data_IF_762363825627
#
_entry.id   IF_762363825627
#
_cell.length_a   1.000
_cell.length_b   1.000
_cell.length_c   1.000
_cell.angle_alpha   90.00
_cell.angle_beta   90.00
_cell.angle_gamma   90.00
#
_symmetry.space_group_name_H-M   'P 1'
#
loop_
_entity.id
_entity.type
_entity.pdbx_description
1 polymer ?
#
# COMPACT_ATOMS: atom_id res chain seq x y z
N UNK A 1 -13.44 -3.08 6.70
CA UNK A 1 -14.63 -2.41 7.21
C UNK A 1 -14.75 -0.68 6.55
N UNK A 2 -13.98 -0.28 6.02
CA UNK A 2 -14.45 1.05 5.28
C UNK A 2 -15.10 0.50 3.83
N UNK A 3 -14.53 -0.35 3.12
CA UNK A 3 -14.93 -0.69 1.48
C UNK A 3 -16.38 -1.23 1.95
N UNK A 4 -16.65 -1.76 2.88
CA UNK A 4 -17.90 -2.77 2.89
C UNK A 4 -19.08 -1.76 3.73
N UNK A 5 -18.48 -0.38 4.26
CA UNK A 5 -19.53 0.79 4.78
C UNK A 5 -19.77 1.63 3.44
N UNK A 6 -18.92 1.51 2.60
CA UNK A 6 -18.93 2.23 1.28
C UNK A 6 -20.35 1.54 0.18
N UNK A 7 -20.11 0.03 0.35
CA UNK A 7 -20.69 -0.75 -0.28
C UNK A 7 -22.52 -0.54 0.03
N UNK A 8 -22.41 -0.42 1.39
CA UNK A 8 -23.76 -0.74 2.40
C UNK A 8 -24.24 0.65 2.13
N UNK A 9 -23.63 1.97 1.57
CA UNK A 9 -23.85 2.99 1.41
C UNK A 9 -24.40 4.00 2.83
N UNK A 10 -23.72 3.25 3.69
CA UNK A 10 -23.32 3.88 5.17
C UNK A 10 -22.75 4.85 5.02
N UNK A 11 -21.71 5.13 3.77
CA UNK A 11 -20.57 6.47 3.83
C UNK A 11 -20.92 7.10 2.45
N UNK A 12 -20.55 8.60 2.10
CA UNK A 12 -20.50 8.74 1.06
C UNK A 12 -18.90 8.41 0.35
N UNK A 13 -18.47 8.87 1.05
CA UNK A 13 -16.38 9.01 0.44
C UNK A 13 -15.49 8.06 1.92
N UNK A 14 -14.85 7.65 1.15
CA UNK A 14 -13.79 6.71 1.89
C UNK A 14 -12.58 6.64 1.08
N UNK A 15 -11.33 6.52 1.91
CA UNK A 15 -9.88 6.63 1.66
C UNK A 15 -9.41 5.09 1.93
N UNK A 16 -9.55 4.17 0.91
CA UNK A 16 -8.91 3.36 0.38
C UNK A 16 -7.59 2.49 -0.40
N UNK A 17 -6.80 1.80 0.14
CA UNK A 17 -5.79 1.25 -0.71
C UNK A 17 -6.25 0.19 -1.68
N UNK A 18 -5.30 -0.09 -2.62
CA UNK A 18 -5.88 -1.33 -3.43
C UNK A 18 -5.18 -2.67 -2.70
N UNK A 19 -5.89 -3.85 -2.86
CA UNK A 19 -6.64 -4.17 -3.93
C UNK A 19 -8.25 -3.26 -3.52
N UNK A 20 -8.18 -2.67 -2.04
CA UNK A 20 -10.01 -2.34 -2.40
C UNK A 20 -10.32 -1.08 -3.12
N UNK A 21 -9.66 -0.08 -3.37
CA UNK A 21 -10.20 0.79 -4.46
C UNK A 21 -10.68 0.37 -5.80
N UNK A 22 -9.97 -0.49 -6.24
CA UNK A 22 -10.18 -1.34 -7.67
C UNK A 22 -11.50 -1.99 -7.53
N UNK A 23 -11.43 -2.54 -6.32
CA UNK A 23 -13.03 -3.17 -6.62
C UNK A 23 -13.89 -2.71 -5.91
N UNK A 24 -13.59 -0.87 -5.36
CA UNK A 24 -15.04 -0.47 -5.36
C UNK A 24 -15.23 0.44 -6.93
N UNK A 25 -14.12 0.47 -7.42
CA UNK A 25 -14.50 1.18 -8.90
C UNK A 25 -15.28 -0.29 -9.86
N UNK A 26 -14.95 -1.26 -9.54
CA UNK A 26 -15.53 -2.43 -10.45
C UNK A 26 -17.47 -2.60 -10.01
N UNK A 27 -17.23 -1.83 -8.44
CA UNK A 27 -18.41 -1.81 -8.31
C UNK A 27 -19.59 -0.49 -8.21
N UNK A 28 -18.84 0.06 -9.09
CA UNK A 28 -19.70 1.35 -9.82
C UNK A 28 -19.36 2.72 -8.87
N UNK A 29 -18.40 2.83 -8.07
CA UNK A 29 -17.81 3.92 -7.16
C UNK A 29 -16.56 4.43 -8.06
N UNK A 30 -16.89 6.14 -8.01
CA UNK A 30 -16.26 7.60 -8.68
C UNK A 30 -15.07 7.33 -7.66
N UNK A 31 -13.24 7.62 -8.38
CA UNK A 31 -12.55 7.65 -7.66
C UNK A 31 -12.58 8.87 -8.14
N UNK A 32 -12.47 9.71 -6.91
CA UNK A 32 -11.96 11.48 -6.81
C UNK A 32 -10.36 11.97 -7.20
N UNK A 33 -9.75 11.40 -6.37
CA UNK A 33 -8.42 11.36 -6.04
C UNK A 33 -7.62 10.52 -5.51
N UNK A 34 -5.94 10.35 -6.33
CA UNK A 34 -5.06 9.71 -5.79
C UNK A 34 -4.21 9.43 -5.46
N UNK A 35 -3.78 8.73 -4.41
CA UNK A 35 -1.75 9.34 -4.19
C UNK A 35 -1.00 9.59 -5.13
N UNK A 36 -1.10 9.14 -5.93
CA UNK A 36 -0.20 9.06 -7.45
C UNK A 36 -0.33 10.60 -7.71
N UNK A 37 -1.11 11.32 -8.20
CA UNK A 37 -1.97 12.58 -8.62
C UNK A 37 -0.74 13.83 -7.60
N UNK A 38 -0.75 12.97 -6.73
CA UNK A 38 -0.18 14.26 -5.42
C UNK A 38 1.50 13.77 -5.47
N UNK A 39 1.90 13.12 -5.90
CA UNK A 39 3.08 11.92 -5.51
C UNK A 39 3.36 12.40 -3.62
N UNK A 40 2.40 11.62 -3.09
CA UNK A 40 2.29 11.52 -1.81
C UNK A 40 2.27 9.93 -1.56
N UNK A 41 3.13 9.66 -0.49
CA UNK A 41 3.74 8.43 0.27
C UNK A 41 2.46 8.02 1.18
N UNK A 42 1.72 7.28 1.77
CA UNK A 42 0.93 7.25 2.76
C UNK A 42 0.57 6.16 3.62
N UNK A 43 2.31 4.78 3.85
CA UNK A 43 2.24 4.02 4.04
C UNK A 43 3.55 4.18 4.68
N UNK A 44 4.21 3.94 5.65
CA UNK A 44 5.50 3.90 6.70
C UNK A 44 5.48 2.74 7.17
N UNK A 45 6.61 2.16 6.98
CA UNK A 45 7.07 0.69 7.90
C UNK A 45 7.74 2.37 9.61
N UNK A 46 6.81 1.67 10.64
CA UNK A 46 7.45 1.99 11.82
C UNK A 46 7.88 0.92 12.20
N UNK A 47 8.86 1.47 13.59
CA UNK A 47 9.79 0.82 14.70
C UNK A 47 9.87 1.27 15.66
N UNK A 48 9.88 0.58 16.74
CA UNK A 48 10.45 1.26 17.97
C UNK A 48 11.68 1.52 18.02
N UNK A 49 12.00 2.59 18.99
CA UNK A 49 13.43 3.03 18.71
C UNK A 49 14.11 2.29 19.18
N UNK A 50 13.73 1.22 20.65
CA UNK A 50 14.87 0.24 21.43
C UNK A 50 14.72 -0.66 20.56
N UNK A 51 14.15 -1.21 19.49
CA UNK A 51 14.39 -2.63 19.06
C UNK A 51 15.25 -2.02 17.77
N UNK A 52 15.63 -1.11 17.65
CA UNK A 52 17.00 -0.87 16.71
C UNK A 52 18.16 -0.52 17.58
N UNK A 53 17.88 -0.53 18.65
CA UNK A 53 19.43 -0.61 19.54
C UNK A 53 20.02 -2.08 20.12
N UNK A 54 18.78 -3.08 20.03
CA UNK A 54 19.25 -4.59 20.13
C UNK A 54 19.59 -4.79 18.37
N UNK A 55 20.87 -5.72 18.99
CA UNK A 55 21.69 -5.97 17.87
C UNK A 55 20.49 -7.18 16.77
N UNK A 56 20.39 -8.10 17.78
CA UNK A 56 19.26 -9.35 17.22
C UNK A 56 18.25 -8.85 16.09
N UNK A 57 17.31 -7.87 17.18
CA UNK A 57 16.00 -7.09 16.45
C UNK A 57 16.69 -6.54 14.91
N UNK A 58 17.73 -5.85 15.32
CA UNK A 58 18.48 -4.90 14.09
C UNK A 58 18.55 -5.71 13.12
N UNK A 59 19.40 -6.85 13.03
CA UNK A 59 19.70 -7.93 12.38
C UNK A 59 18.40 -8.38 11.79
N UNK A 60 17.33 -8.23 12.08
CA UNK A 60 15.82 -9.40 11.85
C UNK A 60 15.26 -8.23 11.07
N UNK A 61 15.45 -6.73 11.15
CA UNK A 61 14.63 -5.82 10.69
C UNK A 61 15.54 -5.86 9.12
N UNK A 62 16.84 -5.31 9.66
CA UNK A 62 17.31 -5.67 8.09
C UNK A 62 17.30 -7.05 7.40
N UNK A 63 17.14 -7.99 7.78
CA UNK A 63 16.32 -9.46 6.49
C UNK A 63 15.52 -8.98 6.15
N UNK A 64 14.12 -8.01 7.20
CA UNK A 64 12.70 -7.89 6.94
C UNK A 64 12.83 -6.73 5.35
N UNK A 65 13.55 -5.74 5.36
CA UNK A 65 13.89 -5.02 4.37
C UNK A 65 14.51 -5.43 3.04
N UNK A 66 15.20 -5.99 3.21
CA UNK A 66 16.17 -7.34 2.26
C UNK A 66 14.61 -7.88 1.34
N UNK A 67 14.07 -8.64 2.51
CA UNK A 67 13.29 -9.45 1.62
C UNK A 67 11.51 -8.85 0.94
N UNK A 68 11.42 -7.81 1.68
CA UNK A 68 10.54 -6.59 0.88
C UNK A 68 11.10 -5.97 -0.04
N UNK A 69 12.48 -5.56 -0.49
CA UNK A 69 13.07 -5.37 -1.76
C UNK A 69 12.87 -5.93 -2.68
N UNK A 70 13.36 -7.02 -2.45
CA UNK A 70 13.39 -8.48 -3.17
C UNK A 70 11.77 -8.72 -3.93
N UNK A 71 10.60 -9.01 -2.79
CA UNK A 71 9.48 -8.96 -3.25
C UNK A 71 8.98 -7.80 -3.96
N UNK A 72 9.71 -6.46 -4.00
CA UNK A 72 9.40 -5.37 -4.85
C UNK A 72 9.83 -5.49 -6.54
N UNK A 73 11.12 -5.75 -6.58
CA UNK A 73 12.14 -6.46 -7.76
C UNK A 73 10.99 -7.45 -8.34
N UNK A 74 10.72 -7.95 -7.89
CA UNK A 74 9.91 -9.45 -8.09
C UNK A 74 8.46 -8.85 -8.90
N UNK A 75 7.90 -7.90 -8.40
CA UNK A 75 6.37 -7.52 -8.35
C UNK A 75 6.49 -6.73 -9.68
N UNK A 76 7.88 -5.68 -9.67
CA UNK A 76 7.90 -4.79 -10.84
C UNK A 76 8.63 -5.31 -12.14
N UNK A 77 9.22 -7.16 -12.07
CA UNK A 77 9.60 -7.60 -12.82
C UNK A 77 8.36 -8.47 -13.60
N UNK A 78 7.53 -8.73 -12.81
CA UNK A 78 6.53 -9.99 -13.24
C UNK A 78 5.12 -9.12 -13.58
N UNK A 79 5.17 -8.41 -12.68
CA UNK A 79 3.61 -7.51 -12.99
C UNK A 79 2.56 -8.11 -11.34
N UNK A 80 2.04 -7.43 -11.30
CA UNK A 80 0.73 -7.67 -9.88
C UNK A 80 0.18 -8.91 -10.13
N UNK A 81 -0.50 -9.28 -11.47
CA UNK A 81 -1.24 -10.08 -11.91
C UNK A 81 -0.79 -11.36 -12.09
N UNK A 82 1.08 -12.06 -12.21
CA UNK A 82 1.59 -12.89 -11.81
C UNK A 82 1.25 -13.67 -10.60
N UNK A 83 0.78 -12.74 -8.91
CA UNK A 83 0.61 -13.22 -8.06
C UNK A 83 -0.63 -13.17 -7.26
N UNK A 84 -1.37 -13.05 -8.78
CA UNK A 84 -3.31 -13.13 -8.54
C UNK A 84 -3.63 -14.39 -7.85
N UNK A 85 -3.37 -15.26 -7.45
CA UNK A 85 -3.75 -16.54 -5.95
C UNK A 85 -3.36 -16.00 -4.57
N UNK A 86 -2.12 -15.41 -4.82
CA UNK A 86 -1.47 -14.75 -3.66
C UNK A 86 -2.06 -13.36 -3.11
N UNK A 87 -2.85 -12.32 -4.16
CA UNK A 87 -3.32 -11.98 -3.63
C UNK A 87 -5.02 -12.12 -3.07
N UNK A 88 -5.33 -12.75 -4.09
CA UNK A 88 -6.86 -13.35 -3.58
C UNK A 88 -6.86 -14.00 -2.18
N UNK A 89 -6.19 -14.80 -1.94
CA UNK A 89 -5.80 -15.31 -0.25
C UNK A 89 -5.36 -14.64 0.32
N UNK A 90 -4.66 -13.42 0.16
CA UNK A 90 -4.22 -12.53 1.65
C UNK A 90 -4.94 -11.18 1.46
N UNK A 91 -5.66 -10.24 0.45
CA UNK A 91 -6.38 -9.33 0.30
C UNK A 91 -8.11 -9.22 0.33
N UNK A 92 -8.47 -10.69 -0.09
CA UNK A 92 -10.28 -11.01 0.44
C UNK A 92 -10.65 -10.09 -0.75
N UNK A 93 -10.03 -10.81 -1.78
CA UNK A 93 -10.26 -10.01 -3.49
C UNK A 93 -10.73 -10.83 -4.57
N UNK A 94 -11.58 -10.71 -5.18
CA UNK A 94 -12.26 -12.14 -6.09
C UNK A 94 -10.81 -11.87 -7.26
N UNK A 95 -10.94 -12.65 -8.23
CA UNK A 95 -9.98 -12.70 -9.52
C UNK A 95 -10.19 -11.39 -10.54
N UNK A 96 -11.66 -10.78 -10.46
CA UNK A 96 -11.71 -9.58 -11.71
C UNK A 96 -11.20 -8.56 -10.94
N UNK A 97 -11.19 -8.39 -9.55
CA UNK A 97 -10.33 -7.15 -8.70
C UNK A 97 -8.59 -7.25 -9.29
N UNK A 98 -8.62 -8.55 -9.11
CA UNK A 98 -6.63 -8.64 -9.17
C UNK A 98 -6.33 -8.04 -10.58
N UNK A 99 -7.50 -8.89 -12.02
CA UNK A 99 -7.33 -8.81 -13.03
C UNK A 99 -7.07 -7.13 -13.34
N UNK A 100 -7.83 -6.42 -12.81
CA UNK A 100 -8.63 -4.72 -13.44
C UNK A 100 -7.02 -3.90 -12.24
N UNK A 101 -6.05 -4.65 -11.47
CA UNK A 101 -5.56 -3.89 -10.73
C UNK A 101 -4.79 -2.62 -11.45
N UNK A 102 -4.62 -1.24 -11.50
CA UNK A 102 -3.63 -0.72 -12.43
C UNK A 102 -2.23 -1.03 -12.36
N UNK A 103 -1.24 -0.96 -13.36
CA UNK A 103 0.17 -1.01 -13.58
C UNK A 103 0.60 -0.23 -12.21
N UNK A 104 1.10 -0.61 -11.36
CA UNK A 104 2.01 -0.34 -10.29
C UNK A 104 3.36 -0.34 -10.05
N UNK A 105 4.34 0.94 -10.01
CA UNK A 105 5.39 0.42 -9.73
C UNK A 105 5.97 0.80 -8.53
N UNK A 106 6.50 0.06 -7.59
CA UNK A 106 6.72 -0.07 -6.59
C UNK A 106 8.35 0.24 -5.91
N UNK A 107 8.37 0.83 -4.46
CA UNK A 107 9.70 1.51 -4.39
C UNK A 107 10.50 1.00 -3.70
N UNK A 108 11.60 0.24 -3.57
CA UNK A 108 12.77 -0.15 -2.67
C UNK A 108 12.20 1.37 -1.14
N UNK A 109 12.25 0.14 0.57
CA UNK A 109 11.74 0.50 1.49
C UNK A 109 12.98 1.54 1.44
N UNK A 110 12.85 2.64 1.81
CA UNK A 110 14.02 3.90 2.36
C UNK A 110 13.87 4.90 3.16
N UNK A 111 14.91 5.64 3.49
CA UNK A 111 14.02 6.82 4.62
C UNK A 111 12.97 7.82 3.86
N UNK A 112 11.96 8.66 4.47
CA UNK A 112 11.27 9.29 4.56
C UNK A 112 11.98 10.90 3.37
N UNK A 113 11.17 10.68 2.27
CA UNK A 113 11.95 11.79 1.47
C UNK A 113 11.29 13.04 2.17
N UNK A 114 12.27 14.50 1.57
CA UNK A 114 12.29 15.41 2.61
C UNK A 114 10.32 16.08 1.90
N UNK A 115 10.03 15.87 0.61
CA UNK A 115 8.17 16.24 0.55
C UNK A 115 7.84 15.61 1.46
N UNK A 116 7.57 14.08 1.48
CA UNK A 116 6.97 13.54 2.82
C UNK A 116 7.21 14.29 3.72
N UNK A 117 8.11 14.25 4.53
CA UNK A 117 8.35 15.42 5.60
C UNK A 117 7.37 16.57 6.12
N UNK A 118 7.46 17.43 4.76
CA UNK A 118 7.29 18.25 4.95
C UNK A 118 5.55 18.45 4.57
N UNK A 119 5.11 17.53 3.75
CA UNK A 119 3.20 17.32 4.05
C UNK A 119 2.82 16.89 5.64
N UNK A 120 3.98 15.64 5.82
CA UNK A 120 3.54 15.67 7.41
C UNK A 120 3.72 16.45 8.36
N UNK A 121 4.30 17.81 8.31
CA UNK A 121 4.66 18.72 9.02
C UNK A 121 3.59 19.53 8.85
N UNK A 122 3.12 20.05 8.03
CA UNK A 122 2.02 20.64 7.25
C UNK A 122 0.35 20.01 7.85
N UNK A 123 0.51 18.76 7.98
CA UNK A 123 -1.13 18.28 8.85
C UNK A 123 -1.09 18.59 10.22
N UNK A 124 0.29 18.82 10.85
CA UNK A 124 0.44 18.79 12.41
C UNK A 124 0.06 20.27 12.62
N UNK A 125 0.23 21.30 12.29
CA UNK A 125 -0.03 22.78 12.67
C UNK A 125 -1.42 22.84 12.13
#
# INVERSE_FOLDING_TARGET
IRLKMLLNNEMDAVLLSEPQATRARLEGHVKLMDSRDKNVRLGVFAFRTEALKEPRRKQQLDLFIKAYNMAVDSINKNGVQHYKNLIIKNCGVDARTVDALPKLRYQHAGSPRKHDRNIANSIKN
#
